data_IF_237025743400
#
_entry.id   IF_237025743400
#
_cell.length_a   1.000
_cell.length_b   1.000
_cell.length_c   1.000
_cell.angle_alpha   90.00
_cell.angle_beta   90.00
_cell.angle_gamma   90.00
#
_symmetry.space_group_name_H-M   'P 1'
#
loop_
_entity.id
_entity.type
_entity.pdbx_description
1 polymer ?
#
# COMPACT_ATOMS: atom_id res chain seq x y z
N UNK A 1 18.58 23.75 -5.28
CA UNK A 1 19.15 22.42 -6.04
C UNK A 1 17.62 21.40 -6.21
N UNK A 2 17.12 21.37 -7.09
CA UNK A 2 16.08 20.29 -7.36
C UNK A 2 15.40 19.19 -6.70
N UNK A 3 13.88 19.20 -6.13
CA UNK A 3 13.71 18.11 -5.33
C UNK A 3 13.42 17.53 -6.29
N UNK A 4 14.16 15.93 -6.38
CA UNK A 4 13.98 15.18 -7.04
C UNK A 4 12.56 14.07 -6.87
N UNK A 5 11.36 14.56 -6.75
CA UNK A 5 10.17 13.61 -6.68
C UNK A 5 10.55 12.33 -7.96
N UNK A 6 10.56 11.08 -7.20
CA UNK A 6 10.49 10.26 -8.06
C UNK A 6 9.00 10.41 -8.89
N UNK A 7 9.24 11.23 -10.41
CA UNK A 7 7.61 11.26 -10.81
C UNK A 7 8.10 10.30 -12.51
N UNK A 8 7.25 10.44 -13.57
CA UNK A 8 7.43 9.61 -14.27
C UNK A 8 8.12 10.14 -15.24
N UNK A 9 8.86 11.20 -14.90
CA UNK A 9 9.25 12.46 -15.77
C UNK A 9 11.16 12.20 -15.27
N UNK A 10 11.54 11.91 -13.65
CA UNK A 10 12.54 11.98 -13.35
C UNK A 10 12.95 9.89 -13.41
N UNK A 11 11.96 9.06 -13.93
CA UNK A 11 12.51 8.28 -13.93
C UNK A 11 13.76 7.56 -14.45
N UNK A 12 13.72 7.63 -15.70
CA UNK A 12 14.51 7.47 -16.64
C UNK A 12 16.32 7.94 -15.98
N UNK A 13 15.80 9.02 -15.10
CA UNK A 13 17.21 9.27 -14.76
C UNK A 13 17.80 8.42 -13.31
N UNK A 14 16.66 8.62 -12.73
CA UNK A 14 16.68 7.92 -11.75
C UNK A 14 16.92 6.22 -11.65
N UNK A 15 16.70 5.52 -12.48
CA UNK A 15 16.56 4.47 -12.99
C UNK A 15 18.08 3.89 -13.80
N UNK A 16 18.89 4.67 -14.44
CA UNK A 16 20.05 4.79 -14.66
C UNK A 16 20.99 4.97 -13.51
N UNK A 17 20.89 6.11 -12.73
CA UNK A 17 21.58 5.90 -11.79
C UNK A 17 21.54 4.66 -10.82
N UNK A 18 20.02 4.40 -10.59
CA UNK A 18 20.50 2.68 -9.90
C UNK A 18 20.81 1.70 -10.37
N UNK A 19 20.75 1.34 -11.53
CA UNK A 19 21.79 0.48 -12.66
C UNK A 19 23.09 0.78 -12.27
N UNK A 20 23.71 1.63 -12.80
CA UNK A 20 24.88 1.81 -12.13
C UNK A 20 25.42 1.64 -10.77
N UNK A 21 24.47 1.37 -9.65
CA UNK A 21 25.17 0.90 -8.78
C UNK A 21 25.49 -0.63 -8.37
N UNK A 22 26.17 -0.96 -8.23
CA UNK A 22 26.61 -2.43 -8.62
C UNK A 22 26.45 -3.57 -6.85
N UNK A 23 25.68 -2.13 -6.18
CA UNK A 23 25.55 -3.02 -4.97
C UNK A 23 23.63 -3.09 -5.11
N UNK A 24 23.32 -2.60 -5.52
CA UNK A 24 21.83 -1.98 -5.84
C UNK A 24 21.58 -3.03 -6.85
N UNK A 25 22.32 -3.37 -7.98
CA UNK A 25 22.28 -3.60 -9.13
C UNK A 25 22.37 -5.16 -9.01
N UNK A 26 23.24 -5.93 -8.19
CA UNK A 26 23.41 -7.38 -7.54
C UNK A 26 22.75 -8.11 -6.84
N UNK A 27 22.01 -6.85 -6.02
CA UNK A 27 21.11 -7.36 -4.97
C UNK A 27 19.68 -7.34 -5.49
N UNK A 28 19.26 -6.92 -7.03
CA UNK A 28 17.91 -6.62 -7.70
C UNK A 28 17.50 -8.19 -8.24
N UNK A 29 19.26 -7.92 -9.11
CA UNK A 29 19.46 -9.50 -9.67
C UNK A 29 19.17 -10.73 -8.60
N UNK A 30 19.94 -10.80 -7.48
CA UNK A 30 19.77 -11.91 -6.86
C UNK A 30 18.45 -12.48 -6.45
N UNK A 31 17.68 -11.37 -5.79
CA UNK A 31 15.87 -11.21 -5.63
C UNK A 31 14.91 -11.66 -6.91
N UNK A 32 15.79 -11.02 -8.01
CA UNK A 32 14.68 -11.56 -9.06
C UNK A 32 14.97 -13.01 -9.35
N UNK A 33 16.26 -13.46 -9.59
CA UNK A 33 16.48 -14.78 -9.87
C UNK A 33 16.02 -16.07 -8.54
N UNK A 34 15.63 -15.45 -7.74
CA UNK A 34 16.34 -16.35 -6.23
C UNK A 34 14.17 -16.42 -6.15
N UNK A 35 13.44 -15.22 -6.43
CA UNK A 35 11.91 -15.43 -6.23
C UNK A 35 11.37 -16.49 -8.02
N UNK A 36 11.72 -16.24 -8.78
CA UNK A 36 11.52 -17.31 -10.01
C UNK A 36 11.55 -18.81 -9.55
N UNK A 37 13.00 -18.57 -9.03
CA UNK A 37 13.69 -20.32 -8.53
C UNK A 37 12.57 -20.89 -7.46
N UNK A 38 12.49 -19.84 -5.99
CA UNK A 38 11.54 -19.98 -5.07
C UNK A 38 9.98 -20.62 -5.77
N UNK A 39 9.49 -19.63 -6.52
CA UNK A 39 8.08 -19.59 -6.92
C UNK A 39 7.67 -21.07 -7.91
N UNK A 40 8.94 -21.14 -8.72
CA UNK A 40 8.99 -22.78 -9.33
C UNK A 40 8.97 -23.93 -8.19
N UNK A 41 10.34 -23.80 -7.54
CA UNK A 41 9.71 -25.06 -6.26
C UNK A 41 8.61 -25.15 -5.77
N UNK A 42 7.91 -23.84 -5.13
CA UNK A 42 6.66 -23.55 -4.16
C UNK A 42 5.54 -24.52 -5.66
N UNK A 43 5.28 -24.32 -6.73
CA UNK A 43 4.81 -24.77 -7.65
C UNK A 43 4.80 -26.52 -7.90
N UNK A 44 6.69 -26.68 -7.96
CA UNK A 44 6.44 -28.16 -7.84
C UNK A 44 5.97 -28.80 -6.57
N UNK A 45 5.97 -28.42 -5.78
CA UNK A 45 5.39 -29.10 -4.32
C UNK A 45 4.19 -29.20 -3.70
N UNK A 46 3.12 -28.17 -4.88
CA UNK A 46 2.20 -28.20 -4.63
C UNK A 46 1.66 -29.26 -4.99
N UNK A 47 1.77 -30.23 -5.68
CA UNK A 47 0.96 -31.11 -6.77
C UNK A 47 0.77 -30.37 -7.59
N UNK A 48 -0.87 -30.67 -7.80
CA UNK A 48 -2.01 -29.94 -8.75
C UNK A 48 -1.99 -28.45 -8.88
N UNK A 49 -0.79 -27.95 -9.19
CA UNK A 49 -1.01 -26.71 -9.22
C UNK A 49 -1.86 -25.87 -10.13
N UNK A 50 -2.17 -26.63 -11.65
CA UNK A 50 -3.01 -26.08 -12.24
C UNK A 50 -4.56 -25.89 -11.90
N UNK A 51 -4.75 -27.45 -11.04
CA UNK A 51 -6.14 -27.08 -10.43
C UNK A 51 -6.37 -26.17 -9.17
N UNK A 52 -5.24 -25.94 -8.39
CA UNK A 52 -5.29 -25.29 -7.39
C UNK A 52 -5.69 -23.97 -7.94
N UNK A 53 -4.82 -23.39 -9.49
CA UNK A 53 -5.21 -22.34 -9.78
C UNK A 53 -6.77 -21.80 -10.58
N UNK A 54 -6.70 -22.74 -10.99
CA UNK A 54 -8.33 -22.96 -11.35
C UNK A 54 -9.45 -22.62 -10.41
N UNK A 55 -9.39 -23.72 -9.36
CA UNK A 55 -10.34 -23.54 -8.77
C UNK A 55 -9.81 -22.41 -7.51
N UNK A 56 -9.04 -21.50 -7.41
CA UNK A 56 -9.01 -19.87 -6.72
C UNK A 56 -9.52 -18.77 -7.97
N UNK A 57 -9.57 -19.02 -9.06
CA UNK A 57 -10.02 -18.44 -10.13
C UNK A 57 -11.54 -18.42 -10.07
N UNK A 58 -12.26 -19.72 -9.84
CA UNK A 58 -13.45 -19.95 -9.72
C UNK A 58 -14.49 -19.40 -8.57
N UNK A 59 -13.59 -19.57 -7.57
CA UNK A 59 -13.92 -18.90 -6.37
C UNK A 59 -13.89 -17.04 -6.11
N UNK A 60 -12.74 -16.88 -6.99
CA UNK A 60 -12.58 -15.36 -6.90
C UNK A 60 -13.77 -14.60 -7.87
N UNK A 61 -14.18 -16.08 -8.71
CA UNK A 61 -15.49 -15.67 -9.82
C UNK A 61 -16.86 -15.28 -9.21
N UNK A 62 -16.96 -15.95 -8.43
CA UNK A 62 -17.87 -17.02 -7.68
C UNK A 62 -18.07 -15.34 -6.97
N UNK A 63 -17.23 -15.33 -6.07
CA UNK A 63 -16.84 -13.85 -5.17
C UNK A 63 -17.43 -12.74 -5.45
N UNK A 64 -16.83 -12.18 -6.59
CA UNK A 64 -17.24 -11.26 -7.51
C UNK A 64 -18.75 -11.22 -7.98
N UNK A 65 -19.51 -12.20 -8.26
CA UNK A 65 -21.02 -12.32 -9.05
C UNK A 65 -21.58 -12.25 -7.62
N UNK A 66 -21.44 -12.56 -6.44
CA UNK A 66 -22.44 -12.80 -5.15
C UNK A 66 -21.66 -11.75 -4.07
N UNK A 67 -20.89 -10.66 -4.74
CA UNK A 67 -20.37 -9.52 -4.01
C UNK A 67 -21.14 -8.89 -3.05
N UNK A 68 -22.03 -8.86 -3.14
CA UNK A 68 -23.42 -7.93 -2.21
C UNK A 68 -23.72 -9.24 -0.85
N UNK A 69 -24.25 -10.34 -0.75
CA UNK A 69 -24.10 -11.56 -0.28
C UNK A 69 -22.59 -11.84 0.55
N UNK A 70 -21.50 -11.31 0.17
CA UNK A 70 -20.27 -11.83 0.64
C UNK A 70 -19.95 -10.34 1.87
N UNK A 71 -20.35 -9.01 1.51
CA UNK A 71 -19.88 -8.18 1.74
C UNK A 71 -20.58 -8.01 3.56
N UNK A 72 -22.02 -8.07 2.68
CA UNK A 72 -22.46 -8.14 4.21
C UNK A 72 -22.40 -9.46 5.03
N UNK A 73 -22.37 -10.49 4.84
CA UNK A 73 -21.57 -11.30 5.47
C UNK A 73 -19.87 -10.86 5.89
N UNK A 74 -19.03 -10.65 5.44
CA UNK A 74 -17.50 -10.16 6.02
C UNK A 74 -18.27 -9.27 7.06
N UNK A 75 -19.19 -7.79 6.86
CA UNK A 75 -19.71 -6.84 7.65
C UNK A 75 -19.84 -7.34 8.91
N UNK A 76 -21.15 -8.43 8.86
CA UNK A 76 -21.44 -8.83 10.09
C UNK A 76 -20.60 -10.06 11.06
N UNK A 77 -19.22 -10.85 10.55
CA UNK A 77 -18.30 -11.50 10.95
C UNK A 77 -17.59 -9.92 12.15
N UNK A 78 -16.76 -9.48 11.13
CA UNK A 78 -15.78 -8.16 11.39
C UNK A 78 -17.13 -7.22 12.36
N UNK A 79 -17.80 -6.90 12.88
CA UNK A 79 -19.17 -6.24 13.52
C UNK A 79 -18.80 -7.49 15.22
N UNK A 80 -18.81 -8.62 14.69
CA UNK A 80 -18.71 -9.65 15.67
C UNK A 80 -17.49 -9.61 16.35
N UNK A 81 -16.50 -9.61 15.83
CA UNK A 81 -15.47 -9.61 16.11
C UNK A 81 -14.65 -7.96 17.18
N UNK A 82 -15.58 -7.09 16.72
CA UNK A 82 -15.48 -5.97 17.50
C UNK A 82 -14.81 -5.11 16.65
N UNK A 83 -14.93 -5.05 15.40
CA UNK A 83 -15.10 -4.00 14.43
C UNK A 83 -15.95 -3.08 14.08
N UNK A 84 -15.83 -2.04 13.89
CA UNK A 84 -16.94 -0.98 13.16
C UNK A 84 -16.52 -0.51 12.19
N UNK A 85 -17.47 -1.06 11.34
CA UNK A 85 -17.97 -0.57 9.86
C UNK A 85 -18.44 0.38 9.42
N UNK A 86 -18.01 0.82 8.51
CA UNK A 86 -18.09 2.33 8.06
C UNK A 86 -18.21 1.97 6.53
N UNK A 87 -19.57 2.52 5.81
CA UNK A 87 -20.12 2.72 4.45
C UNK A 87 -20.01 4.15 4.01
N UNK A 88 -19.13 4.38 2.93
CA UNK A 88 -18.71 5.37 2.15
C UNK A 88 -19.47 5.14 0.88
N UNK A 89 -20.10 6.35 -0.06
CA UNK A 89 -20.69 6.04 -1.36
C UNK A 89 -19.63 6.20 -2.58
N UNK A 90 -18.43 7.07 -2.14
CA UNK A 90 -17.22 7.57 -2.54
C UNK A 90 -15.88 7.77 -1.96
N UNK A 91 -14.93 8.17 -2.32
CA UNK A 91 -13.71 8.04 -1.77
C UNK A 91 -13.52 9.69 -0.82
N UNK A 92 -14.27 10.80 -0.92
CA UNK A 92 -14.43 11.94 -0.85
C UNK A 92 -15.31 11.36 1.13
N UNK A 93 -16.16 11.08 0.86
CA UNK A 93 -17.04 10.30 1.68
C UNK A 93 -16.18 9.77 2.82
N UNK A 94 -15.46 8.67 2.42
CA UNK A 94 -14.33 7.59 3.05
C UNK A 94 -13.01 8.74 3.71
N UNK A 95 -12.89 9.55 3.49
CA UNK A 95 -11.66 10.60 3.95
C UNK A 95 -12.18 11.41 4.82
N UNK A 96 -13.35 11.74 4.72
CA UNK A 96 -14.32 12.52 5.97
C UNK A 96 -14.32 11.92 7.37
N UNK A 97 -15.06 10.20 7.11
CA UNK A 97 -15.31 9.44 8.34
C UNK A 97 -14.05 9.12 8.76
N UNK A 98 -12.75 9.00 8.16
CA UNK A 98 -11.23 8.35 8.64
C UNK A 98 -11.13 9.71 9.33
N UNK A 99 -11.08 10.73 8.71
CA UNK A 99 -10.91 12.45 9.52
C UNK A 99 -11.29 12.33 10.69
N UNK A 100 -13.01 12.23 10.72
CA UNK A 100 -14.12 12.31 11.71
C UNK A 100 -13.18 11.20 13.06
N UNK A 101 -13.41 10.38 12.67
CA UNK A 101 -12.57 9.43 13.71
C UNK A 101 -11.25 9.75 14.37
N UNK A 102 -10.49 10.15 13.79
CA UNK A 102 -9.11 10.49 14.16
C UNK A 102 -9.54 11.56 15.14
N UNK A 103 -10.05 13.11 14.48
CA UNK A 103 -10.04 13.59 15.54
C UNK A 103 -11.29 13.11 16.74
N UNK A 104 -11.50 12.38 16.90
CA UNK A 104 -12.51 12.37 17.35
C UNK A 104 -11.97 11.71 18.73
N UNK A 105 -10.96 10.85 18.50
CA UNK A 105 -10.05 10.36 19.24
C UNK A 105 -8.73 11.02 19.83
N UNK A 106 -9.00 11.97 19.12
CA UNK A 106 -8.05 13.65 19.39
C UNK A 106 -6.17 12.81 19.17
N UNK A 107 -6.46 11.55 17.92
CA UNK A 107 -4.90 10.97 17.75
C UNK A 107 -4.43 12.05 16.56
N UNK A 108 -3.21 11.95 16.64
CA UNK A 108 -2.32 12.62 15.56
C UNK A 108 -1.36 12.06 14.24
N UNK A 109 -1.55 10.39 14.86
CA UNK A 109 -1.37 9.62 14.06
C UNK A 109 -2.02 8.10 13.85
N UNK A 110 -1.79 7.95 12.23
CA UNK A 110 -2.82 6.51 12.08
C UNK A 110 -2.21 5.50 11.15
N UNK A 111 -2.20 4.43 12.11
CA UNK A 111 -1.21 2.67 11.51
C UNK A 111 -1.99 2.65 10.42
N UNK A 112 -2.28 2.34 9.15
CA UNK A 112 -2.70 1.25 8.54
C UNK A 112 -2.29 0.10 7.20
N UNK A 113 -2.56 -0.10 6.86
CA UNK A 113 -2.28 -1.55 6.26
C UNK A 113 -2.32 -0.99 4.48
N UNK A 114 -1.62 -1.65 3.73
CA UNK A 114 -1.61 -1.39 2.52
C UNK A 114 -2.82 -1.49 1.61
N UNK A 115 -3.04 -0.73 1.11
CA UNK A 115 -4.84 -0.72 -0.05
C UNK A 115 -4.39 0.23 -0.98
N UNK A 116 -4.53 -0.10 -2.02
CA UNK A 116 -4.82 0.26 -3.12
C UNK A 116 -5.99 0.93 -3.34
N UNK A 117 -7.18 1.05 -2.81
CA UNK A 117 -8.62 1.82 -2.55
C UNK A 117 -8.40 2.93 -1.81
N UNK A 118 -6.77 2.84 -0.63
CA UNK A 118 -6.61 4.13 0.00
C UNK A 118 -5.47 5.20 -1.10
N UNK A 119 -4.89 4.65 -1.80
CA UNK A 119 -4.32 5.54 -2.46
C UNK A 119 -5.20 6.00 -3.92
N UNK A 120 -6.14 5.18 -4.33
CA UNK A 120 -7.14 5.61 -5.23
C UNK A 120 -8.34 6.73 -4.83
N UNK A 121 -8.23 7.25 -3.37
CA UNK A 121 -9.20 8.03 -2.77
C UNK A 121 -8.04 9.28 -2.13
N UNK A 122 -6.84 9.12 -2.39
CA UNK A 122 -6.11 10.14 -1.49
C UNK A 122 -5.71 10.23 -0.27
N UNK A 123 -5.97 9.16 0.63
CA UNK A 123 -6.44 9.46 1.72
C UNK A 123 -5.36 9.68 2.86
N UNK A 124 -3.89 9.27 2.12
CA UNK A 124 -2.44 9.84 2.58
C UNK A 124 -2.43 11.12 2.53
N UNK A 125 -2.84 12.15 1.41
CA UNK A 125 -3.13 13.28 1.10
C UNK A 125 -3.82 14.33 2.20
N UNK A 126 -4.93 13.16 2.57
CA UNK A 126 -6.41 13.96 3.43
C UNK A 126 -6.02 13.88 4.71
N UNK A 127 -5.18 12.69 5.35
CA UNK A 127 -4.54 12.80 6.73
C UNK A 127 -3.38 13.92 6.75
N UNK A 128 -2.32 13.94 5.88
CA UNK A 128 -1.41 14.94 5.76
C UNK A 128 -2.15 16.35 5.93
N UNK A 129 -2.62 16.90 5.05
CA UNK A 129 -3.34 17.79 5.16
C UNK A 129 -4.16 18.12 6.54
N UNK A 130 -4.80 17.45 7.48
CA UNK A 130 -5.21 17.81 8.95
C UNK A 130 -4.22 17.71 9.74
N UNK A 131 -2.93 17.57 9.36
CA UNK A 131 -1.89 17.52 10.14
C UNK A 131 -1.35 16.03 11.24
N UNK A 132 -2.27 14.91 10.66
CA UNK A 132 -2.20 13.31 11.06
C UNK A 132 -1.53 12.98 10.18
N UNK A 133 -0.44 12.04 10.88
CA UNK A 133 0.49 11.68 10.49
C UNK A 133 -0.12 9.63 9.91
N UNK A 134 -0.26 9.53 8.72
CA UNK A 134 -0.49 8.23 8.19
C UNK A 134 1.07 7.24 8.21
N UNK A 135 1.02 6.44 9.08
CA UNK A 135 2.03 4.98 8.74
C UNK A 135 1.33 3.92 8.22
N UNK A 136 2.44 2.95 6.98
CA UNK A 136 1.75 2.32 6.38
C UNK A 136 2.91 0.94 7.50
N UNK A 137 1.79 -0.23 7.15
CA UNK A 137 2.89 -1.61 7.75
C UNK A 137 3.37 -2.20 6.83
N UNK A 138 2.90 -2.26 5.79
CA UNK A 138 3.70 -2.61 4.32
C UNK A 138 4.95 -2.09 4.10
N UNK A 139 6.00 -3.44 4.22
CA UNK A 139 7.56 -2.75 3.87
C UNK A 139 7.91 -2.01 2.92
N UNK A 140 7.06 -2.14 1.59
CA UNK A 140 7.15 -1.70 0.48
C UNK A 140 6.54 0.15 0.47
N UNK A 141 5.45 0.23 1.11
CA UNK A 141 5.05 1.10 1.10
C UNK A 141 5.44 2.35 2.09
N UNK A 142 6.22 1.39 3.42
CA UNK A 142 7.17 2.11 4.14
C UNK A 142 8.05 2.70 3.89
N UNK A 143 9.26 2.05 2.66
CA UNK A 143 10.25 2.70 2.11
C UNK A 143 9.63 3.59 1.48
N UNK A 144 8.67 3.51 0.87
CA UNK A 144 8.23 4.86 0.30
C UNK A 144 8.23 6.35 0.75
N UNK A 145 7.05 5.96 2.20
CA UNK A 145 6.95 6.95 2.77
C UNK A 145 8.20 7.33 3.76
N UNK A 146 9.13 6.69 4.29
CA UNK A 146 10.51 6.77 4.77
C UNK A 146 11.26 8.10 4.18
N UNK A 147 11.39 7.97 2.66
CA UNK A 147 11.64 8.24 1.54
C UNK A 147 11.43 9.50 1.42
N UNK A 148 9.95 9.65 1.61
CA UNK A 148 9.32 11.12 1.14
C UNK A 148 9.31 11.96 2.45
N UNK A 149 9.55 11.10 3.97
CA UNK A 149 9.85 11.62 5.11
C UNK A 149 11.21 12.03 5.50
N UNK A 150 12.42 11.33 4.28
CA UNK A 150 13.64 12.20 4.42
C UNK A 150 13.85 13.68 3.70
N UNK A 151 13.19 13.53 2.59
CA UNK A 151 12.76 14.42 1.79
C UNK A 151 12.10 15.87 2.38
N UNK A 152 11.19 15.84 3.03
CA UNK A 152 10.57 16.78 4.04
C UNK A 152 11.23 17.28 5.18
N UNK A 153 12.19 16.45 5.56
CA UNK A 153 12.87 16.94 7.07
C UNK A 153 14.27 17.38 6.56
N UNK A 154 14.76 16.97 5.37
CA UNK A 154 15.53 17.91 4.76
C UNK A 154 15.73 19.46 3.60
N UNK A 155 14.36 19.53 3.57
CA UNK A 155 14.21 20.97 3.69
C UNK A 155 13.56 21.89 4.81
N UNK A 156 13.20 21.30 5.20
CA UNK A 156 13.12 22.31 6.87
C UNK A 156 13.66 22.66 7.76
N UNK A 157 15.09 21.72 7.34
CA UNK A 157 16.39 22.24 8.02
C UNK A 157 17.28 23.90 6.94
N UNK A 158 16.75 23.89 5.66
CA UNK A 158 17.28 24.73 5.08
C UNK A 158 17.06 26.12 4.78
N UNK A 159 15.39 26.41 5.32
CA UNK A 159 14.75 27.39 4.96
C UNK A 159 15.22 28.45 6.80
N UNK A 160 15.82 27.75 7.26
CA UNK A 160 16.07 28.06 9.07
C UNK A 160 17.50 28.93 8.65
N UNK A 161 17.76 29.77 7.87
CA UNK A 161 19.30 30.62 7.54
C UNK A 161 19.20 31.75 7.45
#
# INVERSE_FOLDING_TARGET
MSTSHATSETFDRNARAALADPVLHGALRNLADSFVIRRANAIASAGDWESLRERARSIKEETLLHLDEYLERFTENAARAGATIHWAHDGKKACEIVLGLVRAKNADMVVKAKSMAGEEIHLNEALEAAGIEPVETDLGEWIIHSTRRRDAITHRRSGDS
#
